data_IF_519041928926
#
_entry.id   IF_519041928926
#
_cell.length_a   1.000
_cell.length_b   1.000
_cell.length_c   1.000
_cell.angle_alpha   90.00
_cell.angle_beta   90.00
_cell.angle_gamma   90.00
#
_symmetry.space_group_name_H-M   'P 1'
#
loop_
_entity.id
_entity.type
_entity.pdbx_description
1 polymer ?
#
# COMPACT_ATOMS: atom_id res chain seq x y z
N UNK A 1 15.15 -4.59 -19.46
CA UNK A 1 14.57 -3.69 -19.97
C UNK A 1 13.77 -3.40 -18.75
N UNK A 2 14.17 -1.96 -17.61
CA UNK A 2 13.58 -2.08 -16.60
C UNK A 2 12.31 -1.44 -16.37
N UNK A 3 11.60 -2.21 -15.79
CA UNK A 3 10.23 -1.42 -15.45
C UNK A 3 10.05 -0.51 -15.03
N UNK A 4 9.66 0.82 -16.07
CA UNK A 4 9.56 2.32 -15.70
C UNK A 4 9.05 2.87 -14.72
N UNK A 5 9.53 3.12 -13.68
CA UNK A 5 9.99 4.48 -12.95
C UNK A 5 8.34 4.21 -11.95
N UNK A 6 8.88 4.24 -10.74
CA UNK A 6 7.58 4.91 -8.98
C UNK A 6 7.66 6.79 -9.54
N UNK A 7 6.79 7.03 -8.67
CA UNK A 7 6.37 8.12 -8.36
C UNK A 7 7.44 8.95 -8.51
N UNK A 8 8.55 9.04 -7.52
CA UNK A 8 9.87 9.41 -7.19
C UNK A 8 10.84 9.83 -8.19
N UNK A 9 10.72 8.99 -9.25
CA UNK A 9 11.45 9.19 -10.70
C UNK A 9 10.63 9.58 -11.44
N UNK A 10 9.45 9.79 -11.52
CA UNK A 10 8.77 11.08 -11.88
C UNK A 10 8.63 12.18 -11.39
N UNK A 11 8.79 12.70 -10.09
CA UNK A 11 8.93 13.81 -9.23
C UNK A 11 10.31 14.25 -9.58
N UNK A 12 11.40 13.69 -9.45
CA UNK A 12 12.48 14.03 -8.87
C UNK A 12 13.59 13.55 -10.31
N UNK A 13 13.17 13.39 -11.26
CA UNK A 13 14.38 12.83 -12.66
C UNK A 13 14.62 11.45 -12.74
N UNK A 14 14.19 11.04 -13.95
CA UNK A 14 14.51 9.96 -14.10
C UNK A 14 16.13 9.27 -13.83
N UNK A 15 17.22 10.10 -14.16
CA UNK A 15 18.26 9.81 -14.36
C UNK A 15 19.05 10.02 -13.16
N UNK A 16 18.55 10.07 -11.91
CA UNK A 16 18.95 10.66 -10.66
C UNK A 16 18.50 9.17 -9.58
N UNK A 17 17.81 8.11 -10.17
CA UNK A 17 17.01 7.01 -9.37
C UNK A 17 16.95 6.07 -9.86
N UNK A 18 17.36 4.98 -9.32
CA UNK A 18 16.53 3.43 -9.83
C UNK A 18 15.69 2.70 -8.50
N UNK A 19 15.14 2.43 -9.17
CA UNK A 19 14.11 1.47 -8.79
C UNK A 19 14.81 0.03 -8.44
N UNK A 20 14.90 -0.45 -6.93
CA UNK A 20 15.42 -1.96 -7.11
C UNK A 20 13.70 -2.62 -6.07
N UNK A 21 13.14 -3.40 -6.94
CA UNK A 21 12.41 -4.36 -6.58
C UNK A 21 12.89 -5.69 -5.90
N UNK A 22 12.83 -5.98 -4.15
CA UNK A 22 13.48 -7.30 -4.39
C UNK A 22 12.44 -8.62 -4.17
N UNK A 23 12.97 -9.73 -4.67
CA UNK A 23 12.18 -10.83 -5.23
C UNK A 23 10.74 -11.55 -4.21
N UNK A 24 10.84 -11.24 -3.16
CA UNK A 24 10.33 -11.08 -2.31
C UNK A 24 9.73 -9.80 -0.98
N UNK A 25 8.38 -9.25 -0.68
CA UNK A 25 8.04 -8.14 -0.74
C UNK A 25 6.50 -8.60 0.46
N UNK A 26 6.16 -7.38 1.28
CA UNK A 26 5.34 -7.01 2.04
C UNK A 26 4.07 -6.90 1.16
N UNK A 27 2.99 -7.60 1.33
CA UNK A 27 1.69 -6.54 0.57
C UNK A 27 1.30 -5.82 1.72
N UNK A 28 1.44 -4.60 1.35
CA UNK A 28 0.79 -3.65 1.93
C UNK A 28 -0.66 -3.23 1.36
N UNK A 29 -1.68 -3.63 2.31
CA UNK A 29 -2.85 -3.35 2.01
C UNK A 29 -3.48 -1.94 2.76
N UNK A 30 -4.01 -0.93 2.03
CA UNK A 30 -4.95 0.12 2.31
C UNK A 30 -6.14 0.10 2.58
N UNK A 31 -6.66 -0.41 3.67
CA UNK A 31 -8.04 -0.47 3.82
C UNK A 31 -8.65 1.17 4.34
N UNK A 32 -10.00 0.92 3.60
CA UNK A 32 -10.78 2.17 3.55
C UNK A 32 -12.05 1.84 4.03
N UNK A 33 -12.28 2.77 5.18
CA UNK A 33 -13.42 2.63 5.65
C UNK A 33 -14.54 4.41 5.52
N UNK A 34 -15.79 4.15 6.07
CA UNK A 34 -16.26 5.76 6.41
C UNK A 34 -16.52 5.27 7.96
N UNK A 35 -17.09 6.47 8.85
CA UNK A 35 -17.24 6.66 10.16
C UNK A 35 -18.24 6.39 10.12
N UNK A 36 -19.35 5.53 11.17
CA UNK A 36 -20.61 5.87 11.34
C UNK A 36 -21.05 6.95 11.65
N UNK A 37 -20.42 7.38 12.53
CA UNK A 37 -20.90 8.39 13.35
C UNK A 37 -20.93 9.69 13.10
N UNK A 38 -20.08 9.98 11.77
CA UNK A 38 -19.81 11.17 11.24
C UNK A 38 -20.78 11.00 10.40
N UNK A 39 -21.13 9.85 9.42
CA UNK A 39 -22.06 10.18 8.00
C UNK A 39 -23.65 9.58 8.51
N UNK A 40 -24.12 9.52 9.98
CA UNK A 40 -25.11 9.42 10.64
C UNK A 40 -25.37 10.80 11.17
N UNK A 41 -24.39 11.42 11.69
CA UNK A 41 -24.48 12.80 12.30
C UNK A 41 -24.83 13.42 10.82
N UNK A 42 -24.03 13.44 9.64
CA UNK A 42 -24.29 14.32 8.37
C UNK A 42 -24.93 13.97 7.38
N UNK A 43 -25.73 12.83 7.88
CA UNK A 43 -27.00 12.25 6.69
C UNK A 43 -25.92 12.05 5.32
N UNK A 44 -25.13 11.75 5.41
CA UNK A 44 -23.70 11.31 4.12
C UNK A 44 -24.22 9.41 4.11
N UNK A 45 -24.73 8.76 4.28
CA UNK A 45 -24.10 7.78 4.42
C UNK A 45 -24.74 6.60 3.20
N UNK A 46 -25.12 7.33 2.55
CA UNK A 46 -25.06 7.24 0.84
C UNK A 46 -24.52 7.44 -0.03
N UNK A 47 -24.08 9.04 0.30
CA UNK A 47 -22.80 9.05 -0.58
C UNK A 47 -21.39 8.50 -0.28
N UNK A 48 -20.94 8.38 1.18
CA UNK A 48 -19.93 8.00 1.72
C UNK A 48 -19.88 6.47 0.76
N UNK A 49 -20.92 5.83 1.13
CA UNK A 49 -21.24 4.26 0.55
C UNK A 49 -20.79 4.22 -1.20
N UNK A 50 -21.43 5.26 -1.81
CA UNK A 50 -21.37 5.26 -3.35
C UNK A 50 -20.22 5.56 -3.86
N UNK A 51 -19.16 6.33 -2.83
CA UNK A 51 -17.54 6.85 -2.59
C UNK A 51 -17.33 5.96 -2.27
N UNK A 52 -17.18 5.05 -1.53
CA UNK A 52 -16.10 3.79 -1.16
C UNK A 52 -16.40 2.51 -2.50
N UNK A 53 -17.79 2.49 -2.88
CA UNK A 53 -18.33 1.75 -4.02
C UNK A 53 -17.35 1.96 -4.95
N UNK A 54 -17.30 3.29 -5.88
CA UNK A 54 -16.72 3.76 -6.73
C UNK A 54 -15.25 3.57 -7.02
N UNK A 55 -14.37 3.75 -5.73
CA UNK A 55 -13.46 3.31 -5.98
C UNK A 55 -12.95 1.89 -6.12
N UNK A 56 -13.39 0.94 -6.28
CA UNK A 56 -13.76 -0.03 -6.79
C UNK A 56 -14.17 -0.73 -8.30
N UNK A 57 -14.76 0.39 -8.72
CA UNK A 57 -14.77 0.56 -10.38
C UNK A 57 -13.86 0.47 -11.04
N UNK A 58 -14.24 -0.12 -12.42
CA UNK A 58 -12.37 -0.14 -13.59
C UNK A 58 -11.91 1.05 -13.35
N UNK A 59 -12.97 2.15 -13.68
CA UNK A 59 -12.33 3.81 -13.74
C UNK A 59 -11.68 4.12 -13.09
N UNK A 60 -11.86 3.93 -11.40
CA UNK A 60 -10.90 4.56 -10.27
C UNK A 60 -9.47 3.33 -10.21
N UNK A 61 -10.05 2.00 -10.60
CA UNK A 61 -8.95 1.19 -10.62
C UNK A 61 -7.71 1.64 -11.54
N UNK A 62 -8.35 2.39 -12.56
CA UNK A 62 -6.99 2.66 -13.94
C UNK A 62 -6.41 4.04 -13.17
N UNK A 63 -7.02 4.69 -12.76
CA UNK A 63 -6.56 6.29 -11.87
C UNK A 63 -5.58 5.69 -10.88
N UNK A 64 -5.97 4.74 -9.67
CA UNK A 64 -5.11 4.63 -8.94
C UNK A 64 -4.00 3.56 -9.23
N UNK A 65 -3.91 2.62 -10.29
CA UNK A 65 -2.98 1.88 -10.99
C UNK A 65 -1.94 2.85 -11.41
N UNK A 66 -2.65 3.63 -12.24
CA UNK A 66 -1.78 5.31 -12.54
C UNK A 66 -0.78 6.05 -11.72
N UNK A 67 -1.15 5.68 -10.55
CA UNK A 67 -0.67 6.40 -9.43
C UNK A 67 0.63 5.55 -8.74
N UNK A 68 0.96 4.23 -9.51
CA UNK A 68 1.79 3.44 -9.41
C UNK A 68 1.51 2.10 -7.62
N UNK A 69 -0.01 2.22 -7.87
CA UNK A 69 -0.26 1.26 -6.60
C UNK A 69 -1.14 0.37 -7.33
N UNK A 70 -0.52 -0.90 -6.58
CA UNK A 70 -0.99 -2.32 -6.87
C UNK A 70 -2.75 -2.29 -6.55
N UNK A 71 -3.49 -2.94 -7.69
CA UNK A 71 -4.53 -3.04 -7.00
C UNK A 71 -5.22 -4.60 -7.34
N UNK A 72 -6.19 -4.87 -6.90
CA UNK A 72 -6.82 -5.85 -7.29
C UNK A 72 -7.69 -6.76 -8.46
N UNK A 73 -8.20 -5.27 -9.21
CA UNK A 73 -9.01 -5.41 -10.53
C UNK A 73 -7.39 -6.18 -11.46
N UNK A 74 -7.54 -7.53 -11.72
CA UNK A 74 -6.74 -8.12 -12.19
C UNK A 74 -6.48 -7.39 -14.11
N UNK A 75 -7.83 -7.21 -15.06
CA UNK A 75 -7.69 -6.35 -16.18
C UNK A 75 -6.96 -5.01 -16.23
N UNK A 76 -6.92 -4.33 -14.62
CA UNK A 76 -6.75 -2.95 -14.15
C UNK A 76 -4.67 -3.42 -14.08
N UNK A 77 -4.47 -3.78 -13.68
CA UNK A 77 -3.18 -5.18 -13.11
C UNK A 77 -2.26 -5.18 -14.89
N UNK A 78 -3.10 -6.09 -15.28
CA UNK A 78 -2.99 -6.75 -16.58
C UNK A 78 -2.40 -5.39 -17.44
N UNK A 79 -3.31 -4.82 -17.84
CA UNK A 79 -3.33 -3.39 -18.60
C UNK A 79 -1.65 -2.56 -18.37
N UNK A 80 -1.23 -2.70 -16.79
CA UNK A 80 -0.13 -1.81 -16.37
C UNK A 80 0.87 -2.62 -16.04
N UNK A 81 1.00 -4.07 -16.63
CA UNK A 81 2.55 -4.98 -15.90
C UNK A 81 3.67 -4.23 -16.17
N UNK A 82 3.69 -3.33 -17.19
CA UNK A 82 5.11 -2.89 -17.88
C UNK A 82 5.58 -1.76 -16.48
N UNK A 83 4.84 -1.60 -15.80
CA UNK A 83 5.23 -0.82 -14.73
C UNK A 83 5.58 -1.39 -13.49
N UNK A 84 4.82 -2.59 -13.22
CA UNK A 84 5.07 -3.28 -12.27
C UNK A 84 6.04 -4.38 -11.67
N UNK A 85 7.45 -4.51 -11.19
CA UNK A 85 8.35 -5.43 -11.39
C UNK A 85 7.38 -6.94 -11.03
N UNK A 86 7.93 -8.25 -11.34
CA UNK A 86 7.12 -9.24 -10.61
C UNK A 86 7.66 -9.23 -9.29
N UNK A 87 7.13 -9.29 -8.12
CA UNK A 87 7.76 -9.59 -7.05
C UNK A 87 6.30 -10.79 -6.16
N UNK A 88 7.22 -11.44 -5.26
CA UNK A 88 6.35 -12.27 -4.23
C UNK A 88 5.99 -11.37 -3.07
N UNK A 89 4.92 -11.33 -3.02
CA UNK A 89 3.94 -10.29 -1.82
C UNK A 89 3.57 -11.66 -0.68
N UNK A 90 4.15 -11.34 0.57
CA UNK A 90 3.54 -12.14 1.36
C UNK A 90 2.69 -11.18 2.27
N UNK A 91 1.72 -11.62 3.06
CA UNK A 91 0.50 -11.34 4.17
C UNK A 91 1.22 -11.23 5.26
N UNK A 92 1.17 -9.87 6.32
CA UNK A 92 1.69 -10.01 7.73
C UNK A 92 0.79 -11.05 8.52
N UNK A 93 -0.47 -11.65 8.61
CA UNK A 93 -0.93 -12.70 8.90
C UNK A 93 -0.10 -13.86 8.77
N UNK A 94 0.24 -14.16 7.46
CA UNK A 94 0.84 -16.05 7.17
C UNK A 94 2.02 -15.25 7.94
N UNK A 95 3.17 -14.92 8.10
CA UNK A 95 4.29 -14.40 8.52
C UNK A 95 4.61 -14.34 9.87
N UNK A 96 3.62 -13.36 10.54
CA UNK A 96 3.76 -12.54 11.76
C UNK A 96 2.78 -12.95 12.76
N UNK A 97 1.49 -13.74 12.59
CA UNK A 97 0.44 -14.34 13.52
C UNK A 97 -0.60 -12.47 13.69
N UNK A 98 -0.29 -11.78 12.29
CA UNK A 98 -1.14 -10.90 12.60
C UNK A 98 -1.12 -9.39 13.33
N UNK A 99 -1.53 -8.63 13.26
CA UNK A 99 -1.18 -6.91 13.06
C UNK A 99 -1.07 -6.98 14.47
N UNK A 100 -2.01 -7.53 15.44
CA UNK A 100 -1.70 -6.97 17.02
C UNK A 100 -0.26 -7.29 17.64
N UNK A 101 0.09 -8.64 17.28
CA UNK A 101 1.42 -9.31 17.55
C UNK A 101 2.87 -8.43 17.09
N UNK A 102 2.63 -8.53 15.57
CA UNK A 102 3.83 -7.52 14.80
C UNK A 102 3.66 -5.92 15.81
N UNK A 103 2.81 -5.30 16.67
CA UNK A 103 2.63 -3.91 16.69
C UNK A 103 3.21 -4.13 18.61
N UNK A 104 2.83 -4.95 18.78
CA UNK A 104 3.49 -5.65 20.34
C UNK A 104 5.16 -5.99 20.06
N UNK A 105 5.42 -7.03 19.35
CA UNK A 105 6.64 -7.44 18.94
C UNK A 105 7.66 -6.16 18.64
N UNK A 106 7.67 -5.08 17.74
CA UNK A 106 8.03 -4.69 16.83
C UNK A 106 8.20 -3.38 17.28
N UNK A 107 6.94 -2.90 17.48
CA UNK A 107 6.19 -1.17 17.46
C UNK A 107 5.95 -0.59 18.68
N UNK A 108 5.61 -1.22 19.80
CA UNK A 108 5.07 -1.26 21.28
C UNK A 108 7.07 -0.10 21.88
N UNK A 109 6.44 0.53 22.34
CA UNK A 109 7.21 1.12 23.14
C UNK A 109 8.28 0.14 23.99
N UNK A 110 10.01 -0.24 23.82
CA UNK A 110 10.72 -0.88 24.64
C UNK A 110 10.66 -2.16 23.48
N UNK A 111 10.04 -2.47 21.96
CA UNK A 111 9.77 -3.06 21.24
C UNK A 111 11.11 -3.47 20.84
N UNK A 112 11.25 -3.68 19.03
CA UNK A 112 12.21 -4.40 18.64
C UNK A 112 13.25 -3.24 18.34
N UNK A 113 12.19 -2.37 17.14
CA UNK A 113 12.53 -0.93 16.74
C UNK A 113 13.35 -0.23 17.54
N UNK A 114 13.28 -0.41 18.90
CA UNK A 114 13.31 0.95 19.75
C UNK A 114 14.63 0.25 20.41
N UNK A 115 14.79 -1.11 20.84
CA UNK A 115 16.01 -1.73 20.65
C UNK A 115 17.28 -1.89 19.49
N UNK A 116 17.21 -1.77 18.25
CA UNK A 116 17.72 -1.40 17.77
C UNK A 116 18.05 -0.05 16.90
N UNK A 117 17.35 0.62 17.13
CA UNK A 117 17.75 2.32 17.43
C UNK A 117 18.37 2.79 18.31
N UNK A 118 18.22 2.39 19.44
CA UNK A 118 19.32 2.53 20.50
C UNK A 118 20.67 1.77 20.66
N UNK A 119 20.50 1.01 19.83
CA UNK A 119 22.24 -0.46 19.60
C UNK A 119 22.52 0.80 18.37
N UNK A 120 21.71 1.20 17.82
CA UNK A 120 22.45 1.98 16.57
C UNK A 120 23.22 3.45 16.39
N UNK A 121 22.62 3.61 17.65
CA UNK A 121 23.03 5.07 18.29
C UNK A 121 24.51 5.22 19.05
N UNK A 122 25.11 3.60 19.26
CA UNK A 122 26.78 3.58 19.73
C UNK A 122 27.59 3.64 18.82
#
# INVERSE_FOLDING_TARGET
MNPKLTISAKQYGEDKYQVIVPPVDILAEFPVAWVDKNVERNGTAQAAKDYLNYLYSPAAQQVITSFYYRVYDQQAMDAAKDKFPATKLFRVEDQFGGWPQVMKTHFSTGGELDRLLAAGHK
#
